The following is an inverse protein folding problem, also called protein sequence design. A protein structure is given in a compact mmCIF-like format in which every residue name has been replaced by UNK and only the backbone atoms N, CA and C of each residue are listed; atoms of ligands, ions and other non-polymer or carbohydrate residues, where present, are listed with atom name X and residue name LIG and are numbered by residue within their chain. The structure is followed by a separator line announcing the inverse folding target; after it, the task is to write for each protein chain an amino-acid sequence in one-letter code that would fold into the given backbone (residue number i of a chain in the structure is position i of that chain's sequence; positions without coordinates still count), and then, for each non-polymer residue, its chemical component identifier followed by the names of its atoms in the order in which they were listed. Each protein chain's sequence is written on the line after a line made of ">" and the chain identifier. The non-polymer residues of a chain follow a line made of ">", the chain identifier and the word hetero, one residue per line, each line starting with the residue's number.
data_IF_436076763745
#
_entry.id   IF_436076763745
#
_cell.length_a   1.000
_cell.length_b   1.000
_cell.length_c   1.000
_cell.angle_alpha   90.00
_cell.angle_beta   90.00
_cell.angle_gamma   90.00
#
_symmetry.space_group_name_H-M   'P 1'
#
loop_
_entity.id
_entity.type
_entity.pdbx_description
1 polymer ?
#
# COMPACT_ATOMS: atom_id res chain seq x y z
N UNK A 1 -33.06 -12.93 1.81
CA UNK A 1 -31.82 -13.08 1.59
C UNK A 1 -31.65 -13.41 2.18
N UNK A 2 -29.99 -14.94 1.87
CA UNK A 2 -29.29 -15.43 2.85
C UNK A 2 -28.64 -14.32 3.41
N UNK A 3 -27.78 -14.47 4.91
CA UNK A 3 -27.27 -13.75 5.38
C UNK A 3 -25.80 -13.54 5.01
N UNK A 4 -25.40 -12.41 4.67
CA UNK A 4 -24.09 -12.19 3.57
C UNK A 4 -23.02 -13.40 4.50
N UNK A 5 -22.14 -13.64 3.51
CA UNK A 5 -21.36 -14.19 3.53
C UNK A 5 -19.94 -13.28 4.69
N UNK A 6 -20.13 -13.88 6.11
CA UNK A 6 -19.30 -13.44 6.95
C UNK A 6 -17.42 -14.20 6.72
N UNK A 7 -16.74 -13.65 5.70
CA UNK A 7 -15.54 -14.33 5.98
C UNK A 7 -14.64 -13.47 6.89
N UNK A 8 -14.09 -14.47 8.15
CA UNK A 8 -12.93 -14.11 9.01
C UNK A 8 -11.90 -14.88 8.62
N UNK A 9 -10.67 -13.78 8.80
CA UNK A 9 -9.55 -14.49 8.32
C UNK A 9 -8.80 -15.62 9.45
N UNK A 10 -8.38 -16.51 9.02
CA UNK A 10 -7.66 -17.53 9.69
C UNK A 10 -6.52 -16.59 10.58
N UNK A 11 -6.00 -17.52 12.10
CA UNK A 11 -4.81 -16.42 12.47
C UNK A 11 -3.51 -17.11 11.60
N UNK A 12 -3.18 -15.48 11.08
CA UNK A 12 -1.54 -15.79 10.67
C UNK A 12 -0.87 -14.80 11.33
N UNK A 13 0.19 -14.56 10.67
CA UNK A 13 1.77 -13.55 10.89
C UNK A 13 1.13 -12.20 10.59
N UNK A 14 0.84 -11.63 11.73
CA UNK A 14 0.68 -9.93 11.27
C UNK A 14 1.67 -9.16 10.51
N UNK A 15 1.06 -9.30 9.01
CA UNK A 15 1.84 -8.28 7.91
C UNK A 15 2.47 -7.04 7.81
N UNK A 16 3.62 -6.33 8.75
CA UNK A 16 4.37 -5.22 9.47
C UNK A 16 4.98 -4.45 8.05
N UNK A 17 4.75 -5.22 7.08
CA UNK A 17 6.21 -4.61 5.56
C UNK A 17 5.55 -4.09 4.75
N UNK A 18 6.15 -3.15 4.04
CA UNK A 18 5.91 -1.73 2.93
C UNK A 18 5.11 -2.33 2.07
N UNK A 19 5.01 -3.46 1.65
CA UNK A 19 3.96 -3.73 0.76
C UNK A 19 4.05 -5.71 0.64
N UNK A 20 3.45 -6.47 0.40
CA UNK A 20 1.77 -6.40 0.64
C UNK A 20 1.60 -5.72 2.11
N UNK A 21 0.00 -5.51 2.44
CA UNK A 21 -0.06 -5.12 3.51
C UNK A 21 -1.43 -5.89 3.92
N UNK A 22 -1.85 -5.72 5.20
CA UNK A 22 -3.20 -6.62 5.77
C UNK A 22 -3.95 -6.52 5.10
N UNK A 23 -5.23 -6.77 4.96
CA UNK A 23 -6.85 -6.80 4.47
C UNK A 23 -7.30 -6.61 5.43
N UNK A 24 -8.60 -6.12 4.99
CA UNK A 24 -10.21 -6.50 6.08
C UNK A 24 -10.61 -7.73 5.37
N UNK A 25 -11.32 -7.93 6.29
CA UNK A 25 -12.09 -9.05 6.48
C UNK A 25 -13.25 -9.36 5.23
N UNK A 26 -13.75 -7.56 4.85
CA UNK A 26 -14.89 -7.39 4.18
C UNK A 26 -14.10 -7.64 2.72
N UNK A 27 -13.10 -7.16 2.99
CA UNK A 27 -12.15 -6.67 1.42
C UNK A 27 -11.86 -8.19 1.25
N UNK A 28 -11.40 -8.83 1.90
CA UNK A 28 -11.26 -10.50 0.65
C UNK A 28 -12.36 -11.43 0.83
N UNK A 29 -13.75 -11.20 1.72
CA UNK A 29 -14.68 -11.55 1.60
C UNK A 29 -15.44 -11.02 0.33
N UNK A 30 -14.88 -9.83 -0.41
CA UNK A 30 -15.84 -9.06 -1.54
C UNK A 30 -15.00 -10.06 -2.81
N UNK A 31 -13.91 -10.84 -2.77
CA UNK A 31 -13.10 -11.71 -3.32
C UNK A 31 -13.85 -12.96 -3.86
N UNK A 32 -14.66 -13.42 -3.03
CA UNK A 32 -15.18 -14.98 -2.77
C UNK A 32 -16.73 -14.62 -3.73
N UNK A 33 -16.96 -13.59 -4.60
CA UNK A 33 -18.16 -13.81 -5.24
C UNK A 33 -18.23 -14.72 -6.51
N UNK A 34 -19.65 -15.38 -6.99
CA UNK A 34 -19.56 -15.92 -7.77
C UNK A 34 -18.77 -15.22 -9.54
N UNK A 35 -18.28 -16.42 -10.15
CA UNK A 35 -17.88 -15.77 -11.17
C UNK A 35 -19.17 -14.86 -12.07
N UNK A 36 -18.06 -13.79 -12.75
CA UNK A 36 -19.29 -12.45 -13.33
C UNK A 36 -18.42 -12.39 -14.10
N UNK A 37 -19.90 -11.96 -15.81
CA UNK A 37 -19.07 -11.30 -16.86
C UNK A 37 -18.76 -10.41 -16.58
N UNK A 38 -17.67 -9.99 -17.28
CA UNK A 38 -17.08 -8.31 -17.10
C UNK A 38 -18.06 -7.84 -18.15
N UNK A 39 -18.68 -7.82 -18.77
CA UNK A 39 -20.18 -7.21 -19.81
C UNK A 39 -21.50 -7.52 -18.75
N UNK A 40 -20.90 -7.59 -18.00
CA UNK A 40 -22.82 -7.79 -16.95
C UNK A 40 -23.03 -6.20 -16.67
N UNK A 41 -24.34 -5.83 -16.17
CA UNK A 41 -24.69 -4.55 -16.08
C UNK A 41 -23.65 -4.19 -14.76
N UNK A 42 -23.67 -5.27 -13.62
CA UNK A 42 -23.08 -5.72 -12.07
C UNK A 42 -21.51 -5.24 -11.97
N UNK A 43 -21.04 -5.50 -13.00
CA UNK A 43 -19.52 -5.25 -13.45
C UNK A 43 -19.32 -4.10 -14.08
N UNK A 44 -20.32 -4.00 -14.78
CA UNK A 44 -20.06 -2.18 -15.14
C UNK A 44 -20.03 -1.35 -14.55
N UNK A 45 -21.24 -0.98 -13.65
CA UNK A 45 -21.30 -0.76 -12.61
C UNK A 45 -20.13 -0.53 -11.23
N UNK A 46 -19.84 -1.78 -11.19
CA UNK A 46 -18.56 -1.81 -10.01
C UNK A 46 -17.07 -1.46 -10.87
N UNK A 47 -16.83 -1.41 -11.96
CA UNK A 47 -15.97 -0.82 -12.72
C UNK A 47 -16.16 0.69 -12.53
N UNK A 48 -17.16 1.12 -13.13
CA UNK A 48 -17.84 2.27 -13.00
C UNK A 48 -17.44 2.95 -11.33
N UNK A 49 -17.79 2.88 -10.97
CA UNK A 49 -18.00 3.38 -9.12
C UNK A 49 -16.10 3.14 -9.48
N UNK A 50 -15.54 2.37 -9.01
CA UNK A 50 -13.96 2.26 -8.87
C UNK A 50 -13.44 2.89 -9.63
N UNK A 51 -13.19 3.55 -11.17
CA UNK A 51 -12.54 4.90 -11.84
C UNK A 51 -12.59 5.89 -11.35
N UNK A 52 -14.10 6.42 -11.51
CA UNK A 52 -14.86 7.86 -10.68
C UNK A 52 -14.11 7.93 -8.86
N UNK A 53 -14.23 7.02 -8.33
CA UNK A 53 -13.63 7.00 -7.03
C UNK A 53 -12.33 7.00 -6.86
N UNK A 54 -11.52 6.47 -7.69
CA UNK A 54 -9.79 6.10 -8.27
C UNK A 54 -9.63 7.62 -8.17
N UNK A 55 -10.37 8.35 -9.13
CA UNK A 55 -10.36 10.24 -9.70
C UNK A 55 -9.65 10.64 -8.27
N UNK A 56 -10.81 10.14 -7.51
CA UNK A 56 -11.09 11.75 -5.92
C UNK A 56 -9.85 11.35 -5.08
N UNK A 57 -9.78 9.94 -5.26
CA UNK A 57 -8.01 9.93 -4.94
C UNK A 57 -6.70 10.88 -4.74
N UNK A 58 -6.74 10.92 -6.36
CA UNK A 58 -5.61 11.63 -7.14
C UNK A 58 -6.18 12.81 -7.15
N UNK A 59 -7.01 13.10 -6.37
CA UNK A 59 -7.45 15.00 -6.31
C UNK A 59 -7.14 15.55 -7.63
N UNK A 60 -7.79 14.89 -8.46
CA UNK A 60 -7.83 14.82 -10.45
C UNK A 60 -8.57 15.77 -10.62
N UNK A 61 -8.55 17.29 -10.83
CA UNK A 61 -10.05 18.01 -11.24
C UNK A 61 -10.01 18.46 -12.67
N UNK A 62 -9.34 17.68 -13.23
CA UNK A 62 -8.96 18.02 -15.13
C UNK A 62 -9.83 17.24 -16.11
N UNK A 63 -10.72 17.85 -16.37
CA UNK A 63 -11.73 16.76 -17.23
C UNK A 63 -11.54 15.91 -18.28
N UNK A 64 -9.90 16.55 -18.34
CA UNK A 64 -9.19 16.15 -19.48
C UNK A 64 -8.12 14.62 -19.08
N UNK A 65 -8.34 14.22 -17.88
CA UNK A 65 -7.31 13.29 -17.67
C UNK A 65 -8.34 12.05 -17.70
N UNK A 66 -7.72 10.67 -17.57
CA UNK A 66 -8.27 9.57 -18.11
C UNK A 66 -7.57 8.57 -16.63
N UNK A 67 -8.39 8.14 -15.76
CA UNK A 67 -8.11 6.99 -15.20
C UNK A 67 -7.97 5.81 -15.38
N UNK A 68 -6.95 4.76 -14.69
CA UNK A 68 -6.65 3.32 -15.72
C UNK A 68 -6.31 2.54 -14.50
N UNK A 69 -6.88 1.47 -14.31
CA UNK A 69 -7.14 0.37 -13.66
C UNK A 69 -7.25 -0.44 -14.79
N UNK A 70 -5.71 -1.06 -14.76
CA UNK A 70 -5.12 -2.79 -15.07
C UNK A 70 -4.67 -3.60 -14.38
N UNK A 71 -4.68 -4.84 -15.11
CA UNK A 71 -4.91 -6.17 -14.13
C UNK A 71 -3.15 -6.40 -14.30
N UNK A 72 -2.40 -5.92 -13.50
CA UNK A 72 -0.67 -5.90 -12.83
C UNK A 72 -0.27 -5.64 -11.65
N UNK A 73 0.90 -6.24 -11.05
CA UNK A 73 0.86 -5.60 -10.01
C UNK A 73 1.46 -4.01 -10.14
N UNK A 74 1.44 -3.41 -9.04
CA UNK A 74 2.19 -1.35 -9.23
C UNK A 74 3.34 -1.33 -10.17
N UNK A 75 4.65 -2.44 -10.55
CA UNK A 75 5.10 -2.31 -11.36
C UNK A 75 5.11 -2.31 -13.08
N UNK A 76 3.95 -2.65 -13.30
CA UNK A 76 3.02 -2.77 -14.49
C UNK A 76 3.03 -1.09 -14.99
N UNK A 77 2.43 -0.04 -13.65
CA UNK A 77 2.61 0.94 -14.66
C UNK A 77 4.06 1.80 -14.72
N UNK A 78 5.29 1.62 -14.36
CA UNK A 78 6.71 1.65 -14.90
C UNK A 78 6.51 1.60 -16.12
N UNK A 79 5.72 0.43 -16.52
CA UNK A 79 6.35 -0.27 -17.87
C UNK A 79 5.06 0.98 -18.72
N UNK A 80 3.71 0.84 -18.28
CA UNK A 80 3.18 1.73 -19.08
C UNK A 80 3.32 2.95 -19.22
N UNK A 81 4.26 3.86 -18.01
CA UNK A 81 4.70 5.14 -18.11
C UNK A 81 5.49 4.99 -19.06
N UNK A 82 6.55 4.48 -19.16
CA UNK A 82 8.05 4.19 -20.12
C UNK A 82 7.28 3.64 -21.08
N UNK A 83 6.61 2.75 -21.67
CA UNK A 83 6.27 2.84 -23.14
C UNK A 83 5.51 4.06 -23.57
N UNK A 84 4.50 4.57 -22.78
CA UNK A 84 4.08 6.01 -23.90
C UNK A 84 4.83 6.75 -23.27
N UNK A 85 5.84 7.20 -22.44
CA UNK A 85 6.48 8.28 -22.56
C UNK A 85 7.70 8.49 -23.42
N UNK A 86 9.11 7.14 -22.88
CA UNK A 86 10.39 7.01 -23.74
C UNK A 86 10.48 7.25 -25.10
N UNK A 87 9.65 6.97 -25.34
CA UNK A 87 10.06 7.24 -27.41
C UNK A 87 10.27 8.72 -27.53
N UNK A 88 10.69 9.72 -26.88
CA UNK A 88 11.13 11.28 -27.54
C UNK A 88 11.42 11.57 -26.25
N UNK A 89 11.79 11.18 -25.39
CA UNK A 89 12.58 11.62 -23.77
C UNK A 89 14.43 10.99 -23.85
N UNK A 90 15.13 12.23 -23.93
CA UNK A 90 16.05 12.18 -23.79
C UNK A 90 17.07 12.08 -22.21
N UNK A 91 15.84 12.71 -20.90
CA UNK A 91 16.49 12.29 -19.84
C UNK A 91 14.99 12.13 -19.21
N UNK A 92 15.17 10.84 -18.22
CA UNK A 92 13.95 10.75 -17.30
C UNK A 92 14.33 11.13 -16.07
N UNK A 93 13.39 11.27 -14.86
CA UNK A 93 13.79 11.42 -13.66
C UNK A 93 12.50 10.44 -12.73
N UNK A 94 13.02 9.31 -12.03
CA UNK A 94 12.27 8.23 -12.06
C UNK A 94 12.31 8.26 -10.06
N UNK A 95 10.85 8.61 -9.97
CA UNK A 95 10.75 8.56 -8.42
C UNK A 95 9.74 7.37 -8.05
N UNK A 96 10.50 6.65 -7.01
CA UNK A 96 9.67 5.21 -7.10
C UNK A 96 8.73 5.50 -5.96
N UNK A 97 7.41 4.54 -6.35
CA UNK A 97 6.59 3.74 -5.29
C UNK A 97 5.18 3.34 -5.95
N UNK A 98 4.78 1.78 -5.48
CA UNK A 98 4.35 0.66 -5.81
C UNK A 98 3.22 0.61 -5.51
N UNK A 99 1.80 1.05 -6.44
CA UNK A 99 0.68 0.35 -6.55
C UNK A 99 0.10 0.38 -7.62
N UNK A 100 -1.06 0.07 -8.53
CA UNK A 100 -1.65 0.44 -9.65
C UNK A 100 -3.13 0.39 -9.94
N UNK A 101 -3.41 2.08 -9.68
CA UNK A 101 -4.49 2.88 -10.14
C UNK A 101 -3.79 4.33 -10.41
N UNK A 102 -3.41 4.64 -12.11
CA UNK A 102 -2.99 6.06 -12.22
C UNK A 102 -3.80 6.63 -12.88
N UNK A 103 -3.66 7.97 -13.62
CA UNK A 103 -3.91 8.51 -14.25
C UNK A 103 -3.21 9.58 -15.04
N UNK A 104 -3.55 9.41 -16.58
CA UNK A 104 -3.04 9.91 -17.72
C UNK A 104 -3.71 11.69 -18.07
N UNK A 105 -1.94 12.81 -17.88
CA UNK A 105 -2.93 13.54 -18.14
C UNK A 105 -3.26 13.45 -19.49
N UNK A 106 -3.69 14.98 -19.86
CA UNK A 106 -3.81 15.26 -21.60
C UNK A 106 -3.20 14.89 -22.66
N UNK A 107 -1.71 16.09 -21.95
CA UNK A 107 -0.54 15.70 -22.79
C UNK A 107 0.29 14.24 -23.04
N UNK A 108 -0.39 13.37 -21.48
CA UNK A 108 0.72 12.13 -21.73
C UNK A 108 -0.75 10.93 -22.79
N UNK A 109 -1.77 10.96 -22.80
CA UNK A 109 -2.64 10.69 -23.38
C UNK A 109 -2.96 10.90 -25.00
N UNK A 110 -2.82 12.26 -25.36
CA UNK A 110 -2.44 12.68 -26.84
C UNK A 110 -1.27 12.00 -27.34
N UNK A 111 -0.18 12.04 -26.36
CA UNK A 111 1.49 11.42 -26.81
C UNK A 111 0.86 10.24 -27.06
N UNK A 112 0.54 9.25 -26.19
CA UNK A 112 -0.24 7.88 -26.27
C UNK A 112 -0.79 7.44 -27.30
N UNK A 113 -1.57 8.15 -27.56
CA UNK A 113 -2.79 7.97 -28.55
C UNK A 113 -2.54 8.43 -30.05
N UNK A 114 -1.62 9.29 -30.26
CA UNK A 114 -1.00 9.36 -31.82
C UNK A 114 0.15 8.85 -31.92
N UNK A 115 0.46 7.68 -31.18
CA UNK A 115 1.75 7.15 -31.62
C UNK A 115 1.18 5.93 -32.98
N UNK A 116 2.00 6.25 -33.87
CA UNK A 116 1.84 5.15 -35.37
C UNK A 116 2.13 3.72 -35.03
N UNK A 117 2.65 3.14 -34.18
CA UNK A 117 2.95 2.08 -33.61
C UNK A 117 2.79 1.78 -32.02
N UNK A 118 2.04 0.77 -31.94
CA UNK A 118 2.06 0.67 -30.27
C UNK A 118 3.25 -0.27 -30.15
N UNK A 119 4.23 0.18 -28.90
CA UNK A 119 5.25 -0.64 -28.53
C UNK A 119 5.13 -1.82 -27.49
N UNK A 120 3.61 -2.07 -27.07
CA UNK A 120 3.55 -3.05 -25.99
C UNK A 120 2.14 -3.26 -26.33
N UNK A 121 1.37 -4.96 -26.27
CA UNK A 121 0.16 -5.43 -26.70
C UNK A 121 -0.33 -4.77 -25.45
N UNK A 122 -0.45 -5.57 -24.29
CA UNK A 122 -1.48 -5.17 -22.87
C UNK A 122 -1.08 -3.92 -22.61
N UNK A 123 0.27 -3.03 -22.41
CA UNK A 123 -0.05 -2.09 -22.17
C UNK A 123 -0.37 -0.46 -22.81
N UNK A 124 -0.71 -0.79 -24.06
CA UNK A 124 -0.82 -0.03 -25.06
C UNK A 124 -1.88 0.70 -24.15
N UNK A 125 -1.66 2.15 -23.89
CA UNK A 125 -2.86 3.15 -23.50
C UNK A 125 -3.83 3.09 -24.99
N UNK A 126 -3.99 3.03 -26.29
CA UNK A 126 -4.61 3.71 -27.37
C UNK A 126 -5.57 2.18 -27.42
N UNK A 127 -5.36 1.14 -27.06
CA UNK A 127 -6.08 -0.19 -26.66
C UNK A 127 -7.11 0.15 -25.75
N UNK A 128 -6.28 0.65 -24.31
CA UNK A 128 -7.15 0.66 -23.14
C UNK A 128 -8.36 1.99 -22.46
N UNK A 129 -7.66 2.66 -23.48
CA UNK A 129 -8.47 4.78 -23.31
C UNK A 129 -10.28 3.77 -24.01
N UNK A 130 -9.76 3.75 -24.61
CA UNK A 130 -11.78 3.09 -25.22
C UNK A 130 -12.49 2.47 -24.57
N UNK A 131 -11.79 1.29 -23.82
CA UNK A 131 -12.87 0.41 -22.87
C UNK A 131 -12.66 1.47 -21.02
N UNK A 132 -11.69 2.20 -20.99
CA UNK A 132 -11.39 3.05 -19.58
C UNK A 132 -13.20 3.88 -19.79
N UNK A 133 -12.83 4.49 -20.82
CA UNK A 133 -13.99 5.33 -21.14
C UNK A 133 -15.43 4.93 -21.17
N UNK A 134 -15.66 3.35 -21.56
CA UNK A 134 -16.69 3.11 -21.92
C UNK A 134 -17.37 2.68 -20.58
N UNK A 135 -16.72 2.03 -19.58
CA UNK A 135 -16.69 1.49 -18.32
C UNK A 135 -17.50 2.81 -17.82
N UNK A 136 -16.43 4.17 -17.37
CA UNK A 136 -16.44 5.27 -16.81
C UNK A 136 -17.68 5.90 -17.29
N UNK A 137 -18.26 5.97 -18.63
CA UNK A 137 -19.45 5.88 -18.56
C UNK A 137 -21.14 4.95 -18.64
N UNK A 138 -20.68 4.23 -18.13
CA UNK A 138 -21.72 3.19 -17.21
C UNK A 138 -22.01 2.24 -18.64
N UNK A 139 -20.99 2.40 -19.50
CA UNK A 139 -21.03 1.11 -20.73
C UNK A 139 -19.96 0.03 -20.94
N UNK A 140 -20.37 -1.10 -21.45
CA UNK A 140 -18.85 -2.39 -21.72
C UNK A 140 -18.37 -2.07 -22.48
N UNK A 141 -17.00 -2.22 -22.64
CA UNK A 141 -15.87 -2.59 -23.76
C UNK A 141 -15.08 -3.83 -23.69
N UNK A 142 -14.51 -4.43 -25.00
CA UNK A 142 -13.78 -5.34 -24.67
C UNK A 142 -12.61 -5.04 -25.30
N UNK A 143 -11.04 -5.39 -24.68
CA UNK A 143 -9.82 -5.45 -25.21
C UNK A 143 -9.36 -6.57 -24.65
N UNK A 144 -9.28 -6.62 -23.51
CA UNK A 144 -8.48 -7.73 -22.69
C UNK A 144 -9.42 -7.84 -21.15
N UNK A 145 -9.71 -9.07 -20.92
CA UNK A 145 -10.83 -9.73 -19.80
C UNK A 145 -10.14 -8.38 -18.36
N UNK A 146 -10.55 -8.25 -17.71
CA UNK A 146 -10.65 -7.36 -16.67
C UNK A 146 -10.42 -8.38 -15.40
N UNK A 147 -9.14 -8.27 -14.49
CA UNK A 147 -9.36 -9.09 -13.26
C UNK A 147 -10.35 -9.06 -12.25
N UNK A 148 -11.72 -9.26 -12.52
CA UNK A 148 -12.90 -8.90 -12.47
C UNK A 148 -12.88 -8.92 -10.32
N UNK A 149 -12.39 -10.00 -9.65
CA UNK A 149 -12.09 -9.94 -8.23
C UNK A 149 -11.62 -8.92 -7.48
N UNK A 150 -10.46 -8.69 -8.28
CA UNK A 150 -9.33 -7.77 -7.48
C UNK A 150 -10.05 -6.54 -7.88
N UNK A 151 -11.16 -5.61 -8.77
CA UNK A 151 -11.25 -4.89 -9.27
C UNK A 151 -12.91 -4.27 -8.10
N UNK A 152 -13.99 -5.77 -7.92
CA UNK A 152 -14.51 -5.79 -6.90
C UNK A 152 -13.86 -5.61 -5.35
N UNK A 153 -12.66 -6.47 -4.75
CA UNK A 153 -11.97 -6.08 -3.50
C UNK A 153 -11.04 -4.29 -3.96
N UNK A 154 -11.03 -3.78 -4.94
CA UNK A 154 -10.71 -2.44 -5.00
C UNK A 154 -12.03 -1.21 -4.52
N UNK A 155 -13.33 -2.11 -5.17
CA UNK A 155 -14.36 -1.00 -5.24
C UNK A 155 -14.37 -1.18 -3.37
N UNK A 156 -14.63 -2.66 -2.61
CA UNK A 156 -14.54 -2.65 -0.97
C UNK A 156 -13.42 -1.85 -0.22
N UNK A 157 -12.34 -2.13 -0.96
CA UNK A 157 -11.22 -0.93 -0.30
C UNK A 157 -11.26 0.41 -0.51
N UNK A 158 -12.23 0.96 -1.72
CA UNK A 158 -12.27 2.63 -1.56
C UNK A 158 -14.03 2.55 -0.96
N UNK A 159 -14.81 2.03 -0.40
CA UNK A 159 -15.75 2.01 0.65
C UNK A 159 -15.36 2.32 1.38
N UNK A 160 -14.41 1.69 2.09
CA UNK A 160 -13.60 1.93 3.01
C UNK A 160 -12.80 2.92 3.71
N UNK A 161 -12.13 3.30 2.30
CA UNK A 161 -11.57 4.61 2.50
C UNK A 161 -12.19 5.97 2.53
N UNK A 162 -13.10 5.99 1.99
CA UNK A 162 -14.06 6.98 1.67
C UNK A 162 -15.28 7.31 2.86
N UNK A 163 -15.66 6.17 3.68
CA UNK A 163 -16.43 6.13 4.60
C UNK A 163 -16.41 7.28 5.70
N UNK A 164 -15.36 7.28 5.89
CA UNK A 164 -14.48 8.69 6.96
C UNK A 164 -14.12 10.09 6.02
N UNK A 165 -13.94 9.86 4.66
CA UNK A 165 -13.50 10.65 3.75
C UNK A 165 -12.38 10.90 4.00
N UNK A 166 -11.45 11.16 2.64
CA UNK A 166 -10.07 11.07 2.19
C UNK A 166 -9.28 11.96 3.17
N UNK A 167 -9.61 13.16 3.27
CA UNK A 167 -8.75 14.37 4.11
C UNK A 167 -8.49 14.01 5.33
N UNK A 168 -9.68 13.54 6.04
CA UNK A 168 -9.86 13.05 7.38
C UNK A 168 -9.01 11.68 7.68
N UNK A 169 -9.47 11.01 7.00
CA UNK A 169 -8.69 9.37 6.48
C UNK A 169 -6.34 10.05 6.67
N UNK A 170 -6.25 10.80 5.49
CA UNK A 170 -4.85 10.96 5.61
C UNK A 170 -4.07 12.03 6.72
N UNK A 171 -5.67 13.29 7.42
CA UNK A 171 -4.73 13.44 9.18
C UNK A 171 -4.55 12.67 10.09
N UNK A 172 -5.70 11.65 9.68
CA UNK A 172 -5.40 10.71 11.17
C UNK A 172 -4.18 9.88 10.72
N UNK A 173 -4.11 9.68 9.59
CA UNK A 173 -2.72 8.63 9.59
C UNK A 173 -1.46 8.87 9.66
N UNK A 174 -1.50 10.51 9.67
CA UNK A 174 -0.53 11.74 9.79
C UNK A 174 -0.52 11.69 11.01
N UNK A 175 -0.80 11.85 11.87
CA UNK A 175 -1.43 11.73 13.72
C UNK A 175 -0.82 10.77 14.33
N UNK A 176 -0.96 9.71 13.70
CA UNK A 176 -0.87 8.03 14.37
C UNK A 176 0.47 7.94 14.05
N UNK A 177 0.89 8.33 12.65
CA UNK A 177 2.28 8.36 12.01
C UNK A 177 3.62 9.00 13.09
N UNK A 178 2.70 10.42 13.59
CA UNK A 178 3.79 11.24 14.40
C UNK A 178 3.58 10.85 15.71
N UNK A 179 2.71 10.51 16.08
CA UNK A 179 2.89 9.82 17.81
C UNK A 179 3.45 8.25 17.87
N UNK A 180 3.37 7.42 17.23
CA UNK A 180 4.55 6.34 17.19
C UNK A 180 5.80 6.70 16.64
N UNK A 181 6.26 7.94 15.96
CA UNK A 181 7.92 8.01 15.37
C UNK A 181 8.21 9.01 16.96
N UNK A 182 7.42 9.36 17.31
CA UNK A 182 7.58 10.00 18.81
C UNK A 182 8.29 9.13 19.93
N UNK A 183 7.13 7.47 20.11
CA UNK A 183 7.29 6.84 20.78
C UNK A 183 8.86 5.98 20.66
N UNK A 184 8.41 5.87 19.52
CA UNK A 184 9.64 5.05 19.04
C UNK A 184 10.90 5.79 19.00
N UNK A 185 11.29 6.83 18.84
CA UNK A 185 12.21 7.74 19.09
C UNK A 185 12.76 7.55 20.64
N UNK A 186 11.99 7.46 21.54
CA UNK A 186 12.74 7.28 23.10
C UNK A 186 13.69 5.80 23.33
N UNK A 187 13.51 4.69 22.64
CA UNK A 187 14.33 3.52 22.71
C UNK A 187 14.95 3.35 21.07
N UNK A 188 14.96 3.70 20.01
CA UNK A 188 15.27 3.68 18.69
C UNK A 188 15.52 4.84 18.23
N UNK A 189 16.68 4.85 17.17
CA UNK A 189 16.68 5.51 16.28
C UNK A 189 16.29 5.35 14.99
N UNK A 190 15.62 6.33 14.22
CA UNK A 190 14.76 6.17 12.93
C UNK A 190 16.00 6.70 12.01
N UNK A 191 15.73 6.21 10.33
CA UNK A 191 16.83 6.81 9.53
C UNK A 191 16.52 8.14 8.80
N UNK A 192 15.35 8.41 8.35
CA UNK A 192 15.11 9.72 8.29
C UNK A 192 15.17 10.51 9.18
N UNK A 193 16.73 11.46 8.50
CA UNK A 193 17.10 12.63 9.46
C UNK A 193 16.26 14.04 9.51
N UNK A 194 15.44 14.14 9.10
CA UNK A 194 13.82 15.08 8.36
C UNK A 194 13.16 14.53 8.65
N UNK A 195 11.90 14.83 9.84
CA UNK A 195 10.95 14.35 9.93
C UNK A 195 9.41 15.04 8.54
N UNK A 196 10.23 16.28 8.17
CA UNK A 196 9.15 17.02 7.02
C UNK A 196 8.90 15.62 5.72
N UNK A 197 9.90 15.37 5.33
CA UNK A 197 9.71 14.45 4.87
C UNK A 197 9.73 12.50 4.50
N UNK A 198 9.78 12.00 6.06
CA UNK A 198 9.40 10.95 6.62
C UNK A 198 7.73 10.85 5.88
N UNK A 199 7.92 10.45 5.53
CA UNK A 199 6.44 8.94 4.80
C UNK A 199 5.59 8.91 6.47
N UNK A 200 4.44 9.08 5.72
CA UNK A 200 3.38 8.27 7.09
C UNK A 200 3.23 6.96 7.00
N UNK A 201 3.09 6.47 6.13
CA UNK A 201 2.67 5.07 5.56
C UNK A 201 3.57 3.74 6.30
N UNK A 202 5.24 4.89 6.88
CA UNK A 202 5.70 3.39 7.31
C UNK A 202 6.84 3.97 8.20
N UNK A 203 7.83 4.04 8.58
CA UNK A 203 8.98 4.09 9.09
C UNK A 203 10.25 3.24 9.86
N UNK A 204 11.11 3.42 9.21
CA UNK A 204 12.52 2.64 8.66
C UNK A 204 13.25 3.17 10.01
N UNK A 205 13.66 1.89 11.21
CA UNK A 205 14.39 1.95 12.40
C UNK A 205 15.28 1.14 12.45
N UNK A 206 16.37 1.79 13.00
CA UNK A 206 17.79 1.25 12.89
C UNK A 206 17.70 -0.10 14.24
N UNK A 207 18.34 -0.97 13.76
CA UNK A 207 18.48 -2.12 14.73
C UNK A 207 19.43 -1.40 15.94
N UNK A 208 19.04 -1.81 17.12
CA UNK A 208 20.16 -1.38 18.16
C UNK A 208 21.55 -1.72 18.01
N UNK A 209 22.36 -1.00 18.51
CA UNK A 209 23.80 -1.23 18.59
C UNK A 209 23.77 -2.54 19.49
N UNK A 210 24.68 -3.87 18.62
CA UNK A 210 25.01 -5.09 19.04
C UNK A 210 23.90 -6.08 18.88
N UNK A 211 22.52 -5.84 18.17
CA UNK A 211 21.82 -6.49 17.65
C UNK A 211 22.04 -6.97 16.50
N UNK A 212 22.00 -8.76 16.18
CA UNK A 212 21.98 -8.69 15.04
C UNK A 212 20.24 -8.72 13.98
N UNK A 213 20.12 -8.08 13.25
CA UNK A 213 19.09 -8.03 12.53
C UNK A 213 18.11 -9.10 12.01
N UNK A 214 18.86 -9.68 11.32
CA UNK A 214 18.34 -10.81 10.71
C UNK A 214 17.49 -11.97 11.77
N UNK A 215 18.25 -12.21 12.87
CA UNK A 215 18.12 -12.74 14.30
C UNK A 215 16.95 -12.29 15.10
N UNK A 216 16.68 -10.67 15.15
CA UNK A 216 15.58 -10.38 15.45
C UNK A 216 14.34 -10.48 14.38
N UNK A 217 14.72 -10.14 13.18
CA UNK A 217 13.40 -10.43 12.70
C UNK A 217 12.60 -12.40 12.61
N UNK A 218 13.17 -12.89 12.73
CA UNK A 218 13.67 -14.21 13.00
C UNK A 218 12.07 -14.58 14.34
N UNK A 219 13.24 -13.68 15.09
CA UNK A 219 12.59 -14.20 16.42
C UNK A 219 11.10 -13.33 16.48
N UNK A 220 11.08 -12.08 15.96
CA UNK A 220 9.50 -11.30 15.30
C UNK A 220 8.63 -12.17 14.70
N UNK A 221 9.15 -13.30 13.49
CA UNK A 221 8.49 -14.26 13.25
C UNK A 221 7.78 -15.47 13.50
N UNK A 222 8.78 -16.09 14.54
CA UNK A 222 8.40 -16.82 15.90
C UNK A 222 7.11 -16.42 16.71
N UNK A 223 7.06 -14.74 16.82
CA UNK A 223 5.92 -15.11 17.51
C UNK A 223 4.84 -13.97 16.82
N UNK A 224 4.82 -14.38 15.45
CA UNK A 224 3.20 -14.20 14.65
C UNK A 224 3.88 -12.65 14.54
N UNK A 225 4.75 -11.96 14.00
CA UNK A 225 4.79 -10.51 13.19
C UNK A 225 6.01 -11.29 12.11
N UNK A 226 5.34 -10.83 10.75
CA UNK A 226 6.17 -10.33 9.61
C UNK A 226 6.85 -9.21 9.30
N UNK A 227 8.42 -8.97 9.55
CA UNK A 227 8.79 -7.23 9.66
C UNK A 227 10.05 -7.59 8.57
N UNK A 228 9.88 -6.75 7.82
CA UNK A 228 10.92 -6.16 6.55
C UNK A 228 11.82 -5.46 7.18
N UNK A 229 13.10 -6.12 6.68
CA UNK A 229 14.55 -5.46 6.78
C UNK A 229 14.35 -4.32 5.61
N UNK A 230 15.56 -3.74 5.81
CA UNK A 230 15.59 -2.72 4.86
C UNK A 230 16.42 -3.23 3.72
N UNK A 231 16.49 -2.23 2.42
CA UNK A 231 16.82 -2.80 1.40
C UNK A 231 17.61 -1.50 0.97
N UNK A 232 18.20 -0.46 1.26
CA UNK A 232 19.36 0.48 1.20
C UNK A 232 20.67 -0.74 1.17
N UNK A 233 21.18 -0.57 -0.45
CA UNK A 233 22.72 -1.28 -0.63
C UNK A 233 23.50 -1.23 0.62
N UNK A 234 23.78 0.08 1.14
CA UNK A 234 25.08 0.38 1.88
C UNK A 234 24.92 0.31 3.74
N UNK A 235 23.33 -0.07 3.65
CA UNK A 235 22.70 -0.13 5.51
C UNK A 235 21.68 -1.54 5.11
N UNK A 236 22.20 -2.49 4.59
CA UNK A 236 21.94 -4.01 4.40
C UNK A 236 22.03 -4.69 6.20
N UNK A 237 21.21 -4.73 6.73
CA UNK A 237 21.00 -5.58 7.98
C UNK A 237 21.15 -4.93 9.52
N UNK A 238 21.29 -3.24 8.65
CA UNK A 238 21.44 -2.48 9.82
C UNK A 238 19.86 -1.68 10.23
N UNK A 239 19.19 -2.18 9.36
CA UNK A 239 17.39 -1.34 9.76
C UNK A 239 16.69 -2.28 9.62
N UNK A 240 15.54 -1.87 9.80
CA UNK A 240 13.79 -2.59 9.42
C UNK A 240 13.18 -1.53 8.96
N UNK A 241 11.91 -1.67 8.33
CA UNK A 241 10.91 -1.33 7.96
C UNK A 241 9.59 -1.46 8.64
N UNK A 242 9.23 -0.67 9.49
CA UNK A 242 7.91 -0.83 10.58
C UNK A 242 6.88 -0.19 9.41
N UNK A 243 5.61 -0.95 9.17
CA UNK A 243 4.50 -0.28 8.28
C UNK A 243 3.49 0.14 9.73
N UNK A 244 2.67 0.92 9.77
CA UNK A 244 2.04 2.37 10.40
C UNK A 244 0.81 2.12 9.43
N UNK A 245 -0.64 1.78 9.49
CA UNK A 245 -1.58 1.96 9.22
C UNK A 245 -2.53 2.56 10.64
N UNK A 246 -3.30 3.34 9.75
CA UNK A 246 -4.68 3.45 10.89
C UNK A 246 -5.51 2.24 11.33
N UNK A 247 -4.81 0.67 11.70
CA UNK A 247 -5.63 -0.08 11.70
C UNK A 247 -5.07 -0.35 13.26
N UNK A 248 -6.23 -1.06 14.12
CA UNK A 248 -6.64 -1.72 15.29
C UNK A 248 -5.13 -2.05 16.12
N UNK A 249 -3.93 -1.80 15.40
CA UNK A 249 -2.33 -3.18 16.09
C UNK A 249 -1.67 -1.62 16.52
N UNK A 250 -1.99 -0.72 15.95
CA UNK A 250 -0.46 0.25 16.97
C UNK A 250 -0.14 0.24 18.34
N UNK A 251 -1.18 0.08 19.22
CA UNK A 251 -0.98 -0.41 20.36
C UNK A 251 -0.27 -1.64 20.33
N UNK A 252 -0.80 -2.72 19.49
CA UNK A 252 -0.14 -4.00 19.87
C UNK A 252 1.60 -3.89 19.27
N UNK A 253 1.54 -3.26 17.98
CA UNK A 253 3.07 -3.02 17.52
C UNK A 253 4.05 -2.51 18.53
N UNK A 254 3.69 -1.40 19.27
CA UNK A 254 4.30 -1.10 20.32
C UNK A 254 4.49 -1.59 21.82
N UNK A 255 3.90 -2.47 22.02
CA UNK A 255 3.82 -3.15 23.33
C UNK A 255 4.46 -4.74 22.57
N UNK A 256 4.82 -4.88 21.45
CA UNK A 256 5.62 -6.21 21.19
C UNK A 256 7.12 -5.20 20.94
N UNK A 257 6.77 -4.24 20.04
CA UNK A 257 8.37 -3.64 20.17
C UNK A 257 9.07 -3.71 21.69
N UNK A 258 8.25 -2.85 22.57
CA UNK A 258 8.96 -2.39 23.72
C UNK A 258 8.98 -4.05 24.67
N UNK A 259 8.25 -5.41 24.37
CA UNK A 259 8.06 -6.41 25.12
C UNK A 259 9.25 -7.34 24.87
N UNK A 260 9.62 -7.06 23.26
CA UNK A 260 10.41 -7.89 22.80
C UNK A 260 11.98 -7.20 23.15
N UNK A 261 12.08 -5.89 22.62
CA UNK A 261 12.90 -4.92 23.50
C UNK A 261 13.32 -5.14 24.56
N UNK A 262 12.56 -4.86 25.33
CA UNK A 262 12.83 -5.26 27.10
C UNK A 262 13.53 -6.46 27.44
N UNK A 263 12.66 -7.53 26.26
CA UNK A 263 13.22 -8.99 26.52
C UNK A 263 14.94 -8.93 25.69
N UNK A 264 14.47 -8.72 24.83
CA UNK A 264 16.27 -8.28 24.03
C UNK A 264 17.11 -7.68 24.93
N UNK A 265 16.89 -6.39 25.41
CA UNK A 265 17.55 -5.86 26.45
C UNK A 265 17.72 -6.18 27.52
N UNK A 266 17.29 -7.47 28.27
CA UNK A 266 16.88 -8.10 29.72
C UNK A 266 18.20 -9.06 28.72
N UNK A 267 18.39 -10.21 27.98
CA UNK A 267 19.66 -10.90 27.51
C UNK A 267 20.40 -9.84 26.91
N UNK A 268 21.02 -8.70 26.77
CA UNK A 268 21.86 -8.26 26.97
C UNK A 268 22.36 -7.51 28.12
N UNK A 269 21.48 -7.52 28.90
CA UNK A 269 21.94 -6.70 30.02
C UNK A 269 22.53 -8.14 31.18
N UNK A 270 22.98 -8.60 30.62
CA UNK A 270 24.20 -9.30 31.22
C UNK A 270 25.29 -8.41 31.40
N UNK A 271 25.21 -7.18 30.82
CA UNK A 271 26.23 -5.99 31.51
C UNK A 271 25.33 -4.95 32.32
N UNK A 272 25.97 -4.63 33.72
CA UNK A 272 25.75 -3.81 34.08
C UNK A 272 24.10 -3.42 34.53
N UNK A 273 23.26 -3.54 35.83
CA UNK A 273 22.86 -2.75 36.91
C UNK A 273 21.79 -2.35 36.61
N UNK A 274 20.22 -2.24 37.30
CA UNK A 274 19.58 -1.10 37.24
C UNK A 274 18.74 -0.86 36.54
N UNK A 275 17.20 -0.14 36.91
CA UNK A 275 15.83 0.29 36.16
C UNK A 275 15.31 -0.97 35.48
N UNK A 276 14.07 -1.83 36.60
CA UNK A 276 13.55 -2.35 35.95
C UNK A 276 12.57 -2.47 36.55
N UNK A 277 11.83 -1.24 37.21
CA UNK A 277 10.54 -1.08 37.68
C UNK A 277 10.13 0.11 38.22
N UNK A 278 9.60 0.72 36.73
CA UNK A 278 8.35 1.80 36.71
C UNK A 278 7.58 1.44 35.60
N UNK A 279 7.57 0.73 34.48
CA UNK A 279 7.10 0.79 33.31
C UNK A 279 5.93 -0.71 33.43
N UNK A 280 5.39 -0.69 34.40
CA UNK A 280 4.36 -1.81 34.05
C UNK A 280 2.80 -1.26 34.66
N UNK A 281 2.92 0.57 34.87
CA UNK A 281 1.27 0.56 35.82
C UNK A 281 0.62 1.76 34.63
N UNK A 282 1.28 2.03 33.43
CA UNK A 282 0.36 2.64 32.25
C UNK A 282 0.47 2.36 31.23
N UNK A 283 -0.68 1.37 31.00
CA UNK A 283 -2.04 0.75 30.40
C UNK A 283 -2.45 0.18 31.05
#
# INVERSE_FOLDING_TARGET
>A
MPAPFQYKQPEHRLTLIPGPIEFSDDVLASMAIPSQAHTSPDFIYTFQYVLQTCANCLKSTDANTQGYVLSGSGTLGWDVAATTLLNSVKKLLVCQSVYQFFYASERALSKALNKEKDTTFFASLKRWTPIMKAYESGSGAYFATPAVQTITALKTSLEEIFAEGLDKRLATQAKKSDEFKAKVKEFLTILPKNDKVAAHGLTAVYFPEGVNGPDLLKKLGEKGYTVAGGIHKKLVGKYSVLVIWVTRFMSVILIVLKRLWKKVLKELKTISGEIAVVLLYAI
#
